data_IF_309587938353
#
_entry.id   IF_309587938353
#
_cell.length_a   1.000
_cell.length_b   1.000
_cell.length_c   1.000
_cell.angle_alpha   90.00
_cell.angle_beta   90.00
_cell.angle_gamma   90.00
#
_symmetry.space_group_name_H-M   'P 1'
#
loop_
_entity.id
_entity.type
_entity.pdbx_description
1 polymer ?
#
# COMPACT_ATOMS: atom_id res chain seq x y z
N UNK A 1 60.88 -35.32 -58.53
CA UNK A 1 60.29 -34.32 -58.05
C UNK A 1 58.92 -34.69 -58.41
N UNK A 2 57.46 -34.61 -57.21
CA UNK A 2 56.12 -34.90 -57.29
C UNK A 2 55.82 -33.60 -56.37
N UNK A 3 54.74 -32.55 -57.19
CA UNK A 3 54.57 -31.13 -56.86
C UNK A 3 53.42 -31.69 -55.77
N UNK A 4 53.46 -30.80 -54.29
CA UNK A 4 52.78 -31.30 -53.48
C UNK A 4 51.16 -30.00 -53.63
N UNK A 5 49.91 -30.58 -53.44
CA UNK A 5 48.97 -30.00 -53.19
C UNK A 5 48.61 -28.97 -52.17
N UNK A 6 48.36 -28.23 -52.62
CA UNK A 6 47.76 -26.59 -51.80
C UNK A 6 46.44 -27.04 -51.05
N UNK A 7 46.82 -26.06 -49.67
CA UNK A 7 45.59 -26.83 -48.80
C UNK A 7 44.05 -26.10 -49.04
N UNK A 8 42.94 -26.72 -49.25
CA UNK A 8 41.69 -26.20 -49.62
C UNK A 8 41.17 -25.42 -47.71
N UNK A 9 41.25 -24.67 -48.22
CA UNK A 9 40.99 -23.70 -47.02
C UNK A 9 39.51 -23.77 -47.04
N UNK A 10 38.79 -24.59 -46.16
CA UNK A 10 37.43 -25.11 -45.55
C UNK A 10 37.23 -23.60 -44.98
N UNK A 11 36.48 -22.65 -45.95
CA UNK A 11 35.86 -20.99 -45.45
C UNK A 11 34.18 -21.76 -44.75
N UNK A 12 34.75 -21.89 -43.29
CA UNK A 12 33.31 -21.78 -42.61
C UNK A 12 32.81 -20.66 -43.00
N UNK A 13 31.72 -20.82 -43.44
CA UNK A 13 30.66 -19.69 -43.06
C UNK A 13 30.08 -19.43 -42.28
N UNK A 14 30.54 -18.21 -42.17
CA UNK A 14 29.76 -17.48 -40.26
C UNK A 14 28.10 -17.32 -40.92
N UNK A 15 27.58 -18.16 -40.23
CA UNK A 15 25.82 -17.86 -40.54
C UNK A 15 25.46 -16.41 -40.15
N UNK A 16 25.30 -15.78 -40.93
CA UNK A 16 25.12 -14.13 -40.62
C UNK A 16 23.51 -14.38 -39.68
N UNK A 17 23.83 -14.21 -38.38
CA UNK A 17 22.39 -13.73 -37.98
C UNK A 17 21.42 -12.76 -38.43
N UNK A 18 20.11 -13.05 -38.80
CA UNK A 18 18.77 -12.43 -39.46
C UNK A 18 19.15 -11.40 -38.24
N UNK A 19 19.72 -10.20 -38.51
CA UNK A 19 19.24 -9.16 -37.29
C UNK A 19 18.04 -8.58 -37.34
N UNK A 20 16.66 -8.17 -36.03
CA UNK A 20 15.77 -7.69 -36.06
C UNK A 20 15.17 -6.47 -36.92
N UNK A 21 14.25 -6.68 -37.64
CA UNK A 21 13.51 -5.93 -38.30
C UNK A 21 12.90 -4.57 -37.66
N UNK A 22 13.11 -3.15 -38.12
CA UNK A 22 12.23 -2.61 -36.96
C UNK A 22 10.78 -2.19 -37.17
N UNK A 23 10.20 -3.36 -38.53
CA UNK A 23 8.84 -3.56 -38.17
C UNK A 23 8.40 -4.53 -37.32
N UNK A 24 9.20 -5.91 -36.53
CA UNK A 24 9.41 -6.51 -35.88
C UNK A 24 8.64 -6.17 -34.50
N UNK A 25 10.20 -5.20 -34.55
CA UNK A 25 10.02 -3.78 -33.28
C UNK A 25 8.97 -3.60 -32.75
N UNK A 26 8.56 -2.94 -33.88
CA UNK A 26 6.82 -2.04 -34.17
C UNK A 26 5.99 -3.00 -33.23
N UNK A 27 5.90 -4.57 -34.05
CA UNK A 27 4.59 -5.35 -33.87
C UNK A 27 5.09 -5.68 -32.05
N UNK A 28 6.37 -6.19 -31.72
CA UNK A 28 6.39 -6.59 -30.06
C UNK A 28 5.91 -5.58 -29.71
N UNK A 29 6.06 -4.13 -29.64
CA UNK A 29 5.88 -2.78 -28.90
C UNK A 29 4.58 -2.48 -28.79
N UNK A 30 3.99 -3.15 -30.03
CA UNK A 30 2.35 -3.13 -29.92
C UNK A 30 1.80 -3.83 -28.89
N UNK A 31 2.22 -5.57 -29.39
CA UNK A 31 1.91 -6.46 -28.04
C UNK A 31 2.32 -6.24 -26.48
N UNK A 32 3.40 -5.57 -26.26
CA UNK A 32 3.31 -5.08 -24.97
C UNK A 32 2.24 -3.97 -24.60
N UNK A 33 2.23 -2.85 -25.43
CA UNK A 33 1.29 -2.13 -25.14
C UNK A 33 -0.15 -2.49 -24.90
N UNK A 34 -0.89 -3.07 -25.62
CA UNK A 34 -1.98 -4.36 -24.97
C UNK A 34 -2.05 -4.75 -23.70
N UNK A 35 -1.14 -5.73 -23.60
CA UNK A 35 -0.87 -5.98 -22.52
C UNK A 35 -0.59 -5.08 -21.35
N UNK A 36 0.03 -4.22 -21.28
CA UNK A 36 0.25 -3.31 -20.17
C UNK A 36 -1.22 -2.51 -19.87
N UNK A 37 -1.64 -2.02 -21.03
CA UNK A 37 -3.43 -1.58 -21.14
C UNK A 37 -4.00 -2.53 -20.26
N UNK A 38 -4.06 -4.22 -20.23
CA UNK A 38 -4.77 -4.57 -19.20
C UNK A 38 -4.45 -5.12 -18.15
N UNK A 39 -3.02 -5.11 -17.75
CA UNK A 39 -2.15 -5.71 -16.04
C UNK A 39 -2.79 -4.29 -15.62
N UNK A 40 -3.17 -2.93 -15.95
CA UNK A 40 -2.99 -1.92 -15.00
C UNK A 40 -3.44 -2.09 -13.41
N UNK A 41 -5.29 -2.18 -14.23
CA UNK A 41 -6.13 -2.18 -12.68
C UNK A 41 -5.72 -3.73 -11.88
N UNK A 42 -5.42 -4.58 -12.25
CA UNK A 42 -5.24 -5.89 -11.30
C UNK A 42 -4.58 -5.24 -10.30
N UNK A 43 -3.48 -4.59 -10.73
CA UNK A 43 -2.07 -3.95 -9.80
C UNK A 43 -2.48 -3.08 -8.73
N UNK A 44 -3.50 -2.13 -9.18
CA UNK A 44 -3.79 -1.25 -7.95
C UNK A 44 -5.20 -1.65 -7.32
N UNK A 45 -6.20 -2.35 -7.86
CA UNK A 45 -6.70 -3.53 -6.48
C UNK A 45 -5.85 -4.14 -6.08
N UNK A 46 -4.96 -4.62 -6.18
CA UNK A 46 -3.72 -5.60 -5.34
C UNK A 46 -3.09 -4.85 -4.16
N UNK A 47 -3.10 -3.57 -4.68
CA UNK A 47 -2.18 -2.29 -3.47
C UNK A 47 -3.11 -1.69 -2.74
N UNK A 48 -4.55 -1.58 -3.18
CA UNK A 48 -5.45 -0.95 -2.51
C UNK A 48 -5.77 -2.03 -1.24
N UNK A 49 -6.06 -3.35 -1.74
CA UNK A 49 -6.48 -4.43 -0.96
C UNK A 49 -5.51 -4.56 0.19
N UNK A 50 -4.30 -4.05 0.65
CA UNK A 50 -2.79 -4.42 0.67
C UNK A 50 -3.26 -3.06 1.88
N UNK A 51 -3.24 -2.02 1.35
CA UNK A 51 -3.11 -0.90 2.24
C UNK A 51 -4.49 -0.89 2.90
N UNK A 52 -5.46 -1.25 2.68
CA UNK A 52 -6.61 -1.67 3.86
C UNK A 52 -6.28 -2.62 4.46
N UNK A 53 -5.47 -3.95 4.73
CA UNK A 53 -5.26 -4.76 5.64
C UNK A 53 -4.51 -4.08 6.35
N UNK A 54 -3.21 -3.23 5.88
CA UNK A 54 -2.26 -2.08 6.76
C UNK A 54 -2.92 -1.32 7.73
N UNK A 55 -3.72 -0.50 6.98
CA UNK A 55 -5.12 0.43 8.07
C UNK A 55 -5.65 -0.24 8.97
N UNK A 56 -6.08 -1.59 8.78
CA UNK A 56 -7.07 -2.29 9.98
C UNK A 56 -5.82 -2.85 11.10
N UNK A 57 -5.18 -3.38 10.19
CA UNK A 57 -3.68 -3.83 11.45
C UNK A 57 -3.60 -2.68 12.45
N UNK A 58 -3.45 -1.59 11.63
CA UNK A 58 -2.51 -0.25 12.64
C UNK A 58 -3.57 0.23 13.38
N UNK A 59 -5.10 0.06 13.09
CA UNK A 59 -5.92 0.47 13.67
C UNK A 59 -6.47 -0.40 14.94
N UNK A 60 -6.50 -1.69 14.81
CA UNK A 60 -6.00 -2.66 15.61
C UNK A 60 -4.79 -3.04 16.78
N UNK A 61 -3.75 -2.35 16.25
CA UNK A 61 -2.86 -2.13 17.32
C UNK A 61 -3.10 -0.84 18.17
N UNK A 62 -3.30 0.22 17.62
CA UNK A 62 -3.90 1.43 18.47
C UNK A 62 -5.00 0.98 19.53
N UNK A 63 -5.90 0.36 18.77
CA UNK A 63 -6.90 -0.01 19.88
C UNK A 63 -6.33 -0.79 21.06
N UNK A 64 -5.53 -2.06 20.64
CA UNK A 64 -5.09 -2.82 22.00
C UNK A 64 -4.05 -1.43 22.77
N UNK A 65 -3.24 -0.61 22.44
CA UNK A 65 -2.51 0.43 23.23
C UNK A 65 -3.53 1.18 23.60
N UNK A 66 -4.72 1.87 23.40
CA UNK A 66 -6.14 2.05 24.08
C UNK A 66 -6.44 1.35 25.37
N UNK A 67 -6.43 -0.24 25.30
CA UNK A 67 -6.66 -0.80 26.18
C UNK A 67 -6.18 -1.33 27.44
N UNK A 68 -4.32 -1.36 27.07
CA UNK A 68 -3.26 -1.04 27.57
C UNK A 68 -3.51 0.07 28.66
N UNK A 69 -4.00 1.23 28.15
CA UNK A 69 -4.05 2.86 28.69
C UNK A 69 -5.25 2.86 29.90
N UNK A 70 -6.14 2.11 29.26
CA UNK A 70 -7.16 2.01 30.06
C UNK A 70 -7.28 1.15 31.37
N UNK A 71 -6.39 0.02 31.22
CA UNK A 71 -6.11 -0.87 32.75
C UNK A 71 -5.30 -0.37 33.45
N UNK A 72 -4.36 1.03 33.37
CA UNK A 72 -3.76 1.59 34.30
C UNK A 72 -4.52 2.84 34.76
N UNK A 73 -4.87 3.91 34.04
CA UNK A 73 -5.53 5.31 33.86
C UNK A 73 -6.99 5.09 33.92
N UNK A 74 -7.47 3.89 34.08
CA UNK A 74 -9.20 4.10 33.95
C UNK A 74 -9.58 4.80 32.97
N UNK A 75 -9.16 5.14 31.82
CA UNK A 75 -9.67 6.16 31.20
C UNK A 75 -8.60 5.68 29.60
N UNK A 76 -9.60 5.84 28.58
CA UNK A 76 -8.93 6.01 27.19
C UNK A 76 -8.64 7.57 26.76
N UNK A 77 -7.53 7.70 25.62
CA UNK A 77 -6.97 9.19 25.13
C UNK A 77 -7.56 9.44 23.91
N UNK A 78 -8.24 10.37 23.91
CA UNK A 78 -8.35 10.88 22.48
C UNK A 78 -6.75 11.64 21.94
N UNK A 79 -6.83 11.52 20.75
CA UNK A 79 -6.07 11.54 20.16
C UNK A 79 -6.25 12.33 18.69
N UNK A 80 -5.56 13.12 17.66
CA UNK A 80 -5.68 13.49 16.37
C UNK A 80 -3.87 13.57 15.79
N UNK A 81 -4.44 12.88 14.27
CA UNK A 81 -2.98 12.89 13.99
C UNK A 81 -2.29 14.54 13.26
N UNK A 82 -0.67 14.14 14.14
CA UNK A 82 0.49 14.81 14.66
C UNK A 82 0.00 15.58 12.85
N UNK A 83 -0.18 16.82 12.98
CA UNK A 83 -0.11 18.02 11.81
C UNK A 83 1.45 18.51 11.63
N UNK A 84 1.88 18.13 10.97
CA UNK A 84 3.65 18.59 10.97
C UNK A 84 4.63 18.04 11.53
N UNK A 85 4.63 17.28 12.66
CA UNK A 85 5.51 16.53 13.36
C UNK A 85 5.90 15.11 13.09
N UNK A 86 6.09 14.31 12.52
CA UNK A 86 6.50 12.98 12.14
C UNK A 86 7.45 12.34 13.76
N UNK A 87 5.97 11.88 13.89
CA UNK A 87 6.69 10.39 15.27
C UNK A 87 5.90 11.13 16.42
N UNK A 88 4.87 12.17 16.58
CA UNK A 88 5.20 12.58 17.94
C UNK A 88 3.13 13.42 17.74
N UNK A 89 2.65 11.94 18.42
CA UNK A 89 1.44 12.13 18.99
C UNK A 89 1.90 11.14 20.38
N UNK A 90 2.72 11.94 21.44
CA UNK A 90 3.45 11.83 22.45
C UNK A 90 3.14 9.98 23.14
N UNK A 91 1.76 9.55 22.90
CA UNK A 91 1.15 8.27 23.49
C UNK A 91 1.25 7.60 22.54
N UNK A 92 0.79 7.22 21.40
CA UNK A 92 0.00 6.76 20.73
C UNK A 92 0.42 6.85 18.93
N UNK A 93 0.15 5.64 17.92
CA UNK A 93 1.09 5.44 16.95
C UNK A 93 -0.29 6.25 16.03
N UNK A 94 0.28 7.31 15.27
CA UNK A 94 -1.29 7.70 14.47
C UNK A 94 -1.01 7.45 12.99
N UNK A 95 -0.21 6.75 12.36
CA UNK A 95 0.01 6.29 10.88
C UNK A 95 0.17 5.30 10.87
N UNK A 96 -0.47 4.31 9.37
CA UNK A 96 -0.16 3.00 9.14
C UNK A 96 0.88 2.62 8.74
N UNK A 97 1.59 2.92 8.24
CA UNK A 97 2.74 2.34 7.57
C UNK A 97 4.02 2.16 8.70
N UNK A 98 5.01 2.32 7.83
CA UNK A 98 6.72 2.38 8.74
C UNK A 98 7.31 3.90 8.96
N UNK A 99 6.74 4.80 7.74
CA UNK A 99 6.85 6.44 8.38
C UNK A 99 5.04 6.89 8.10
N UNK A 100 4.99 7.90 8.24
CA UNK A 100 4.28 8.93 7.95
C UNK A 100 4.02 9.09 6.24
N UNK A 101 4.85 9.58 5.80
CA UNK A 101 4.80 9.55 4.78
C UNK A 101 4.43 8.78 3.37
N UNK A 102 4.56 7.58 4.00
CA UNK A 102 4.80 6.12 2.94
C UNK A 102 3.11 5.35 3.75
N UNK A 103 2.68 5.92 4.98
CA UNK A 103 1.46 5.58 5.36
C UNK A 103 -0.15 5.72 4.30
N UNK A 104 -0.27 4.73 3.99
CA UNK A 104 -1.55 4.66 3.33
C UNK A 104 -3.25 5.71 4.56
N UNK A 105 -2.90 5.14 5.65
CA UNK A 105 -4.09 5.73 6.45
C UNK A 105 -3.65 6.50 7.62
N UNK A 106 -4.51 7.95 8.15
CA UNK A 106 -4.29 8.57 9.61
C UNK A 106 -5.25 7.90 10.23
N UNK A 107 -4.34 7.77 11.78
CA UNK A 107 -5.16 7.61 12.67
C UNK A 107 -5.42 8.60 13.64
N UNK A 108 -6.88 8.23 14.33
CA UNK A 108 -7.41 9.60 15.33
C UNK A 108 -8.22 8.48 16.51
N UNK A 109 -8.25 8.75 17.37
CA UNK A 109 -9.43 8.38 18.40
C UNK A 109 -9.76 9.39 19.22
N UNK A 110 -10.99 8.78 19.23
CA UNK A 110 -12.33 9.78 19.69
C UNK A 110 -13.38 9.49 20.67
N UNK A 111 -14.20 9.40 21.63
CA UNK A 111 -14.76 8.90 22.42
C UNK A 111 -16.01 8.80 21.38
N UNK A 112 -16.70 7.40 21.80
CA UNK A 112 -17.93 6.55 20.66
C UNK A 112 -19.16 8.00 20.58
N UNK A 113 -19.68 7.42 19.88
CA UNK A 113 -21.13 8.68 19.85
C UNK A 113 -21.71 8.04 20.75
N UNK A 114 -22.51 8.89 22.15
CA UNK A 114 -23.39 8.74 23.24
C UNK A 114 -22.58 8.09 24.05
N UNK A 115 -21.24 7.78 24.48
CA UNK A 115 -20.25 7.44 25.33
C UNK A 115 -19.13 8.53 26.00
N UNK A 116 -18.49 8.10 26.98
CA UNK A 116 -16.93 8.94 27.19
C UNK A 116 -16.38 7.92 27.04
N UNK A 117 -14.76 8.76 27.05
CA UNK A 117 -13.61 8.11 27.14
C UNK A 117 -13.40 7.13 28.38
N UNK A 118 -14.31 7.40 29.26
CA UNK A 118 -14.68 6.62 30.40
C UNK A 118 -15.28 4.88 30.35
N UNK A 119 -15.73 5.16 28.93
CA UNK A 119 -16.31 4.03 28.81
C UNK A 119 -15.96 3.45 27.24
N UNK A 120 -15.68 3.83 26.12
CA UNK A 120 -15.74 3.49 25.02
C UNK A 120 -15.14 4.54 24.07
N UNK A 121 -14.19 3.91 23.79
CA UNK A 121 -13.11 4.81 22.44
C UNK A 121 -13.39 3.89 20.80
N UNK A 122 -13.46 5.53 19.99
CA UNK A 122 -13.54 4.76 18.52
C UNK A 122 -12.00 5.34 17.67
N UNK A 123 -11.52 4.07 17.32
CA UNK A 123 -10.32 4.29 16.75
C UNK A 123 -10.89 4.61 15.05
N UNK A 124 -10.43 5.71 14.85
CA UNK A 124 -10.85 5.97 12.56
C UNK A 124 -9.21 5.93 12.58
N UNK A 125 -9.04 5.36 11.19
CA UNK A 125 -8.29 5.21 10.28
C UNK A 125 -8.94 5.78 9.22
N UNK A 126 -8.15 7.14 8.49
CA UNK A 126 -8.42 8.17 7.26
C UNK A 126 -7.78 7.64 6.64
N UNK A 127 -8.09 7.42 4.53
CA UNK A 127 -6.98 7.51 3.94
C UNK A 127 -6.70 8.53 3.67
N UNK A 128 -5.32 8.73 3.35
CA UNK A 128 -4.83 10.02 2.46
C UNK A 128 -4.98 11.44 3.66
N UNK A 129 -4.44 12.33 3.76
CA UNK A 129 -4.63 13.59 4.65
C UNK A 129 -3.67 14.33 4.67
N UNK A 130 -3.09 15.20 6.02
CA UNK A 130 -1.66 15.66 6.60
C UNK A 130 -1.55 15.20 7.10
N UNK A 131 0.33 15.39 6.82
CA UNK A 131 0.91 14.15 7.52
C UNK A 131 0.91 12.40 7.40
N UNK A 132 -0.24 12.25 6.34
CA UNK A 132 0.41 10.57 5.62
C UNK A 132 0.36 10.59 4.13
N UNK A 133 0.34 9.99 3.32
CA UNK A 133 0.65 9.97 1.83
C UNK A 133 -1.00 10.59 1.14
N UNK A 134 -0.60 12.22 0.85
CA UNK A 134 -1.82 13.18 0.44
C UNK A 134 -2.15 11.98 -0.93
N UNK A 135 -1.64 11.56 -1.87
CA UNK A 135 -2.05 10.97 -2.77
C UNK A 135 -3.02 9.41 -2.94
N UNK A 136 -3.12 9.15 -1.72
CA UNK A 136 -3.83 7.95 -1.34
C UNK A 136 -5.43 8.42 -1.16
N UNK A 137 -6.21 7.53 -1.77
CA UNK A 137 -7.55 7.70 -1.84
C UNK A 137 -8.34 5.93 -1.77
N UNK A 138 -9.25 5.77 -0.79
CA UNK A 138 -9.93 4.71 -0.82
C UNK A 138 -11.45 5.30 -1.04
N UNK A 139 -11.74 5.74 -2.18
CA UNK A 139 -13.32 5.96 -2.51
C UNK A 139 -14.37 4.73 -2.26
N UNK A 140 -13.84 3.35 -2.50
CA UNK A 140 -14.72 2.05 -2.16
C UNK A 140 -14.93 2.11 -0.69
N UNK A 141 -13.97 2.20 0.18
CA UNK A 141 -14.04 2.05 1.47
C UNK A 141 -13.99 3.07 2.48
N UNK A 142 -13.64 4.33 1.88
CA UNK A 142 -13.53 5.29 2.52
C UNK A 142 -12.75 5.27 4.30
N UNK A 143 -12.96 5.71 4.98
CA UNK A 143 -13.21 5.16 7.04
C UNK A 143 -13.14 4.46 7.30
N UNK A 144 -11.95 3.84 7.61
CA UNK A 144 -12.20 2.30 8.75
C UNK A 144 -12.57 2.94 10.27
N UNK A 145 -13.25 2.13 11.23
CA UNK A 145 -13.58 2.28 12.25
C UNK A 145 -13.66 1.18 13.27
N UNK A 146 -13.09 1.02 14.35
CA UNK A 146 -12.96 0.14 15.28
C UNK A 146 -13.42 0.94 17.05
N UNK A 147 -14.60 -0.09 17.79
CA UNK A 147 -14.59 0.89 18.64
C UNK A 147 -14.03 -0.25 20.02
N UNK A 148 -13.54 0.03 21.02
CA UNK A 148 -13.18 -1.04 22.26
C UNK A 148 -14.81 -1.84 23.03
N UNK A 149 -15.76 -1.56 21.94
CA UNK A 149 -16.88 -3.20 22.08
C UNK A 149 -16.47 -4.39 21.37
N UNK A 150 -15.93 -4.35 20.08
CA UNK A 150 -15.99 -4.87 19.28
C UNK A 150 -16.07 -4.14 17.56
N UNK A 151 -17.23 -3.21 17.85
CA UNK A 151 -17.92 -2.70 16.74
C UNK A 151 -16.74 -2.58 15.90
N UNK A 152 -17.16 -2.72 14.56
CA UNK A 152 -16.21 -2.61 13.42
C UNK A 152 -16.75 -2.04 11.85
N UNK A 153 -16.19 -1.22 11.59
CA UNK A 153 -17.45 -0.62 10.37
C UNK A 153 -16.67 0.51 9.43
N UNK A 154 -16.81 0.98 8.37
CA UNK A 154 -16.25 1.61 7.46
C UNK A 154 -16.83 2.79 6.50
N UNK A 155 -17.01 3.45 5.91
CA UNK A 155 -17.96 4.29 5.56
C UNK A 155 -18.32 3.93 3.85
N UNK A 156 -17.69 2.75 3.40
CA UNK A 156 -17.61 1.10 2.40
C UNK A 156 -18.51 0.42 2.59
N UNK A 157 -19.40 -0.42 1.76
CA UNK A 157 -19.52 -1.77 1.91
C UNK A 157 -18.50 -2.62 2.01
N UNK A 158 -18.69 -3.57 2.36
CA UNK A 158 -17.56 -5.47 2.61
C UNK A 158 -16.26 -4.03 2.82
N UNK A 159 -15.99 -3.84 3.61
CA UNK A 159 -14.81 -3.12 3.92
C UNK A 159 -14.14 -3.01 4.92
N UNK A 160 -14.59 -4.63 5.91
CA UNK A 160 -13.54 -5.36 6.87
C UNK A 160 -13.48 -6.65 6.96
#
# INVERSE_FOLDING_TARGET
>A
MTPFPPPFLLIRRLHRQPGFTLTELMAALLVVMVLAGLSWSSYQHAVLKARRAEGRAALLQVLLQQERQFAYQQRYQAFEPAQGVPGESDDFKWYSGGTPQTSAYALSARACDGASLDSCVLVTATPGGPGVHAGFSDSACGRLHADSRGGRSADGPDCW
#
